data_IF_976937488682
#
_entry.id   IF_976937488682
#
_cell.length_a   1.000
_cell.length_b   1.000
_cell.length_c   1.000
_cell.angle_alpha   90.00
_cell.angle_beta   90.00
_cell.angle_gamma   90.00
#
_symmetry.space_group_name_H-M   'P 1'
#
loop_
_entity.id
_entity.type
_entity.pdbx_description
1 polymer ?
#
# COMPACT_ATOMS: atom_id res chain seq x y z
N UNK A 1 -13.18 18.41 16.29
CA UNK A 1 -12.23 17.96 15.44
C UNK A 1 -12.95 18.09 14.08
N UNK A 2 -12.64 18.74 13.47
CA UNK A 2 -13.28 18.30 11.90
C UNK A 2 -13.45 16.98 11.17
N UNK A 3 -14.11 16.68 10.48
CA UNK A 3 -14.29 15.76 10.33
C UNK A 3 -13.24 15.26 9.15
N UNK A 4 -12.36 16.18 8.77
CA UNK A 4 -11.64 16.13 6.99
C UNK A 4 -10.14 15.96 8.24
N UNK A 5 -10.16 16.54 9.39
CA UNK A 5 -8.57 15.95 10.22
C UNK A 5 -8.53 14.54 10.41
N UNK A 6 -9.87 14.16 10.84
CA UNK A 6 -10.04 12.65 11.40
C UNK A 6 -9.71 12.07 10.48
N UNK A 7 -9.95 11.99 8.75
CA UNK A 7 -10.07 10.91 8.37
C UNK A 7 -8.44 11.22 7.43
N UNK A 8 -7.83 12.44 7.73
CA UNK A 8 -6.44 12.41 7.48
C UNK A 8 -5.46 11.70 8.87
N UNK A 9 -5.85 11.77 9.74
CA UNK A 9 -5.13 11.33 10.55
C UNK A 9 -5.24 9.95 10.55
N UNK A 10 -6.44 9.13 10.27
CA UNK A 10 -7.03 7.73 9.83
C UNK A 10 -5.85 7.43 8.92
N UNK A 11 -5.38 8.02 7.60
CA UNK A 11 -4.91 7.56 6.43
C UNK A 11 -3.34 7.78 7.12
N UNK A 12 -2.87 8.75 7.46
CA UNK A 12 -1.40 8.66 8.29
C UNK A 12 -0.90 7.50 9.00
N UNK A 13 -2.21 7.37 10.13
CA UNK A 13 -2.10 5.91 10.67
C UNK A 13 -1.99 4.68 9.87
N UNK A 14 -2.72 4.30 8.50
CA UNK A 14 -3.01 3.14 7.91
C UNK A 14 -1.45 3.45 7.16
N UNK A 15 -1.22 4.05 6.77
CA UNK A 15 -0.16 4.34 5.56
C UNK A 15 1.22 4.07 6.50
N UNK A 16 0.95 4.62 7.86
CA UNK A 16 2.59 4.13 8.51
C UNK A 16 2.24 3.18 9.17
N UNK A 17 1.55 2.09 9.16
CA UNK A 17 1.24 0.33 9.62
C UNK A 17 1.62 -0.18 8.32
N UNK A 18 0.76 0.15 7.51
CA UNK A 18 1.09 -0.43 5.58
C UNK A 18 2.10 -0.42 5.30
N UNK A 19 3.31 0.61 6.09
CA UNK A 19 4.21 1.00 5.76
C UNK A 19 5.34 0.05 6.35
N UNK A 20 4.68 -0.20 7.58
CA UNK A 20 5.88 -1.01 8.52
C UNK A 20 5.80 -2.32 8.16
N UNK A 21 4.33 -2.64 8.13
CA UNK A 21 4.13 -4.45 7.72
C UNK A 21 4.63 -4.76 6.09
N UNK A 22 4.89 -3.79 5.49
CA UNK A 22 5.66 -4.56 4.01
C UNK A 22 6.89 -3.85 3.93
N UNK A 23 7.49 -2.95 4.35
CA UNK A 23 8.59 -2.47 4.12
C UNK A 23 9.67 -2.40 4.92
N UNK A 24 9.52 -2.24 6.21
CA UNK A 24 10.12 -2.55 7.49
C UNK A 24 9.94 -3.42 7.99
N UNK A 25 9.15 -4.01 8.39
CA UNK A 25 8.71 -5.41 9.10
C UNK A 25 10.32 -6.11 9.03
N UNK A 26 10.65 -6.50 7.71
CA UNK A 26 11.68 -7.39 7.26
C UNK A 26 12.83 -7.19 8.35
N UNK A 27 13.29 -5.55 8.35
CA UNK A 27 14.68 -5.03 9.46
C UNK A 27 14.50 -4.84 10.81
N UNK A 28 13.21 -4.41 10.78
CA UNK A 28 12.94 -4.30 12.43
C UNK A 28 12.38 -5.45 13.21
N UNK A 29 12.69 -5.76 14.90
CA UNK A 29 12.12 -6.60 15.64
C UNK A 29 11.16 -6.07 15.59
N UNK A 30 10.19 -7.80 16.41
CA UNK A 30 8.92 -8.01 16.77
C UNK A 30 8.60 -6.77 17.45
N UNK A 31 7.32 -6.57 17.29
CA UNK A 31 7.22 -5.06 18.14
C UNK A 31 6.50 -5.40 19.67
N UNK A 32 6.22 -7.00 19.61
CA UNK A 32 5.07 -7.57 20.95
C UNK A 32 3.76 -6.95 20.77
N UNK A 33 3.23 -6.73 19.73
CA UNK A 33 1.67 -6.45 19.60
C UNK A 33 0.99 -7.11 18.63
N UNK A 34 0.59 -8.23 19.05
CA UNK A 34 0.28 -9.25 18.38
C UNK A 34 0.00 -9.21 16.57
N UNK A 35 -1.06 -8.27 16.82
CA UNK A 35 -1.66 -8.18 15.60
C UNK A 35 -0.68 -7.45 14.50
N UNK A 36 0.57 -6.79 14.75
CA UNK A 36 1.23 -6.27 14.43
C UNK A 36 2.20 -6.91 13.64
N UNK A 37 2.83 -8.30 14.80
CA UNK A 37 3.89 -9.37 14.96
C UNK A 37 2.76 -10.40 13.81
N UNK A 38 2.12 -11.01 13.53
CA UNK A 38 1.25 -11.29 13.43
C UNK A 38 1.27 -11.37 11.11
N UNK A 39 1.04 -9.29 11.04
CA UNK A 39 1.28 -9.45 9.93
C UNK A 39 2.85 -9.32 9.58
N UNK A 40 3.54 -9.34 10.58
CA UNK A 40 5.22 -9.09 10.37
C UNK A 40 6.01 -10.78 10.21
N UNK A 41 5.05 -11.86 10.46
CA UNK A 41 5.38 -12.82 10.35
C UNK A 41 4.48 -13.62 8.87
N UNK A 42 3.80 -12.63 8.38
CA UNK A 42 3.18 -13.37 6.77
C UNK A 42 4.16 -13.37 6.33
N UNK A 43 4.85 -14.35 5.40
CA UNK A 43 5.69 -14.84 4.54
C UNK A 43 5.28 -15.30 3.19
N UNK A 44 3.63 -14.85 3.30
CA UNK A 44 2.99 -15.33 1.73
C UNK A 44 2.35 -14.36 1.08
N UNK A 45 1.81 -13.01 1.62
CA UNK A 45 1.42 -12.18 1.29
C UNK A 45 2.38 -10.89 1.26
N UNK A 46 3.71 -10.78 1.65
CA UNK A 46 4.58 -9.64 2.03
C UNK A 46 5.09 -9.05 1.11
N UNK A 47 4.97 -9.58 -0.58
CA UNK A 47 5.55 -9.10 -2.08
C UNK A 47 4.47 -8.67 -2.32
N UNK A 48 2.93 -8.99 -1.94
CA UNK A 48 1.84 -8.23 -2.88
C UNK A 48 1.75 -7.18 -2.95
N UNK A 49 1.91 -6.38 -2.39
CA UNK A 49 1.90 -5.11 -1.74
C UNK A 49 2.89 -4.42 -2.40
N UNK A 50 3.97 -4.70 -2.94
CA UNK A 50 5.23 -4.22 -3.23
C UNK A 50 5.00 -4.56 -4.61
N UNK A 51 4.67 -5.87 -5.31
CA UNK A 51 3.98 -6.30 -7.14
C UNK A 51 2.66 -5.23 -7.32
N UNK A 52 1.90 -5.29 -6.25
CA UNK A 52 0.83 -4.32 -6.49
C UNK A 52 1.00 -2.42 -7.26
N UNK A 53 2.11 -2.01 -6.72
CA UNK A 53 2.38 -0.77 -7.17
C UNK A 53 2.53 -0.60 -8.03
N UNK A 54 3.62 -1.20 -8.71
CA UNK A 54 3.83 -1.19 -10.65
C UNK A 54 3.03 -1.93 -11.52
N UNK A 55 2.30 -2.96 -10.99
CA UNK A 55 0.68 -3.51 -11.60
C UNK A 55 -0.11 -2.63 -11.86
N UNK A 56 -0.42 -1.87 -10.76
CA UNK A 56 -1.62 -1.05 -10.95
C UNK A 56 -1.37 0.31 -11.65
N UNK A 57 -0.44 0.65 -11.29
CA UNK A 57 0.63 1.96 -12.10
C UNK A 57 0.41 1.74 -13.54
N UNK A 58 0.90 0.55 -13.97
CA UNK A 58 1.08 0.20 -15.37
C UNK A 58 -0.32 -0.34 -15.92
N UNK A 59 -0.92 -0.97 -15.65
CA UNK A 59 -2.57 -0.82 -15.51
C UNK A 59 -3.29 0.62 -16.10
N UNK A 60 -3.04 1.65 -15.59
CA UNK A 60 -3.90 2.64 -15.17
C UNK A 60 -3.10 3.72 -16.76
N UNK A 61 -1.51 3.30 -16.77
CA UNK A 61 -0.69 4.00 -18.02
C UNK A 61 -1.45 3.36 -18.90
N UNK A 62 -1.02 1.80 -19.16
CA UNK A 62 -1.76 1.20 -20.41
C UNK A 62 -3.40 1.99 -20.71
N UNK A 63 -4.56 1.84 -19.97
CA UNK A 63 -5.38 2.36 -19.93
C UNK A 63 -5.19 3.75 -20.82
N UNK A 64 -5.09 4.54 -19.96
CA UNK A 64 -4.73 5.98 -20.41
C UNK A 64 -4.26 5.86 -21.66
N UNK A 65 -2.91 5.87 -22.05
CA UNK A 65 -2.67 5.33 -23.43
C UNK A 65 -3.16 5.17 -24.68
N UNK A 66 -4.10 3.60 -23.91
CA UNK A 66 -4.99 2.98 -25.43
C UNK A 66 -6.10 4.20 -25.24
N UNK A 67 -6.88 4.45 -24.65
CA UNK A 67 -7.57 5.77 -24.65
C UNK A 67 -7.13 6.43 -25.60
N UNK A 68 -6.25 7.36 -25.30
CA UNK A 68 -5.23 8.22 -26.10
C UNK A 68 -5.28 8.08 -27.89
N UNK A 69 -5.23 6.70 -27.80
CA UNK A 69 -5.36 5.81 -29.19
C UNK A 69 -5.98 5.97 -29.65
N UNK A 70 -7.07 5.13 -29.40
CA UNK A 70 -8.63 5.44 -29.72
C UNK A 70 -9.24 6.89 -29.81
N UNK A 71 -9.02 7.54 -29.06
CA UNK A 71 -9.57 9.11 -29.50
C UNK A 71 -8.82 9.91 -30.39
N UNK A 72 -7.55 9.19 -31.24
CA UNK A 72 -7.08 10.50 -32.54
C UNK A 72 -6.69 9.39 -33.02
N UNK A 73 -6.88 8.22 -33.48
CA UNK A 73 -7.06 7.11 -34.20
C UNK A 73 -8.34 7.27 -35.29
#
# INVERSE_FOLDING_TARGET
MDSESVVLLLFLLLFCVASYAILFSAFLPLTGIFILDVLALDTHYKYVGIFLIPTTAYFVIANWVGWQYYRNS
#
